data_IF_827648083219
#
_entry.id   IF_827648083219
#
_cell.length_a   1.000
_cell.length_b   1.000
_cell.length_c   1.000
_cell.angle_alpha   90.00
_cell.angle_beta   90.00
_cell.angle_gamma   90.00
#
_symmetry.space_group_name_H-M   'P 1'
#
loop_
_entity.id
_entity.type
_entity.pdbx_description
1 polymer ?
#
# COMPACT_ATOMS: atom_id res chain seq x y z
N UNK A 1 1.38 -4.09 -19.46
CA UNK A 1 2.52 -4.29 -18.21
C UNK A 1 2.01 -3.00 -17.71
N UNK A 2 1.69 -3.11 -15.96
CA UNK A 2 1.28 -2.25 -15.07
C UNK A 2 3.09 -2.55 -14.56
N UNK A 3 3.53 -0.82 -13.51
CA UNK A 3 4.88 -1.31 -13.18
C UNK A 3 4.58 -0.81 -11.86
N UNK A 4 3.25 -0.30 -11.50
CA UNK A 4 2.93 -0.07 -9.86
C UNK A 4 1.78 -0.47 -9.41
N UNK A 5 2.03 -0.63 -7.67
CA UNK A 5 0.28 -0.49 -6.99
C UNK A 5 -1.06 0.22 -7.61
N UNK A 6 -2.11 -0.86 -7.92
CA UNK A 6 -3.20 -0.52 -8.50
C UNK A 6 -4.20 -0.44 -7.08
N UNK A 7 -4.81 0.88 -7.03
CA UNK A 7 -5.54 0.99 -5.81
C UNK A 7 -6.65 0.24 -5.86
N UNK A 8 -7.44 0.00 -4.40
CA UNK A 8 -8.91 -0.78 -5.10
C UNK A 8 -9.90 0.33 -5.46
N UNK A 9 -10.95 -0.18 -6.57
CA UNK A 9 -11.62 0.59 -6.97
C UNK A 9 -11.56 1.05 -8.47
N UNK A 10 -10.05 1.05 -8.72
CA UNK A 10 -9.74 1.25 -10.02
C UNK A 10 -9.74 -0.09 -11.09
N UNK A 11 -10.31 0.28 -11.83
CA UNK A 11 -9.77 -0.82 -13.28
C UNK A 11 -8.69 -1.46 -13.34
N UNK A 12 -7.81 -0.39 -13.19
CA UNK A 12 -6.11 -1.32 -12.79
C UNK A 12 -6.26 -2.12 -12.22
N UNK A 13 -6.86 -2.24 -10.63
CA UNK A 13 -6.82 -3.28 -9.82
C UNK A 13 -7.80 -4.76 -10.37
N UNK A 14 -9.14 -4.05 -10.81
CA UNK A 14 -9.63 -5.47 -11.52
C UNK A 14 -9.20 -6.21 -12.47
N UNK A 15 -8.65 -5.27 -13.44
CA UNK A 15 -7.46 -6.25 -14.64
C UNK A 15 -6.30 -7.16 -13.49
N UNK A 16 -5.17 -6.56 -12.80
CA UNK A 16 -4.73 -7.25 -11.77
C UNK A 16 -5.21 -8.60 -11.40
N UNK A 17 -6.13 -8.36 -10.58
CA UNK A 17 -7.08 -9.36 -9.83
C UNK A 17 -7.02 -10.39 -10.59
N UNK A 18 -7.70 -10.19 -12.32
CA UNK A 18 -7.95 -11.73 -13.02
C UNK A 18 -9.35 -10.78 -14.56
N UNK A 19 -9.35 -9.71 -13.92
CA UNK A 19 -10.79 -9.36 -14.63
C UNK A 19 -10.46 -9.08 -16.61
N UNK A 20 -11.22 -9.93 -16.93
CA UNK A 20 -10.91 -10.36 -18.03
C UNK A 20 -11.98 -9.11 -19.15
N UNK A 21 -13.04 -8.76 -18.31
CA UNK A 21 -13.92 -6.95 -18.96
C UNK A 21 -13.62 -6.26 -18.01
N UNK A 22 -13.64 -5.09 -18.48
CA UNK A 22 -14.03 -3.63 -17.89
C UNK A 22 -14.79 -2.90 -18.28
N UNK A 23 -15.27 -2.35 -17.84
CA UNK A 23 -16.61 -0.82 -17.95
C UNK A 23 -15.98 0.22 -18.04
N UNK A 24 -16.16 1.02 -19.21
CA UNK A 24 -15.53 2.41 -19.70
C UNK A 24 -16.57 2.82 -20.45
N UNK A 25 -17.05 4.22 -19.65
CA UNK A 25 -17.91 5.20 -20.39
C UNK A 25 -18.90 4.41 -20.63
N UNK A 26 -19.23 3.33 -19.41
CA UNK A 26 -20.84 2.18 -19.64
C UNK A 26 -20.92 1.75 -20.86
N UNK A 27 -19.21 1.05 -21.34
CA UNK A 27 -19.24 0.19 -22.40
C UNK A 27 -18.60 -0.55 -21.52
N UNK A 28 -18.84 -1.96 -22.57
CA UNK A 28 -18.17 -3.47 -21.67
C UNK A 28 -17.02 -3.58 -22.70
N UNK A 29 -15.42 -3.45 -22.26
CA UNK A 29 -14.64 -4.07 -23.11
C UNK A 29 -13.77 -5.52 -22.65
N UNK A 30 -13.86 -6.26 -23.55
CA UNK A 30 -12.68 -7.15 -23.02
C UNK A 30 -11.28 -7.26 -23.39
N UNK A 31 -10.76 -7.65 -22.53
CA UNK A 31 -8.94 -7.86 -22.72
C UNK A 31 -8.81 -8.80 -23.20
N UNK A 32 -8.16 -8.88 -24.43
CA UNK A 32 -7.68 -10.26 -25.39
C UNK A 32 -6.48 -10.30 -24.84
N UNK A 33 -5.67 -9.46 -24.44
CA UNK A 33 -3.78 -9.39 -24.53
C UNK A 33 -3.20 -9.97 -23.07
N UNK A 34 -2.22 -10.31 -23.10
CA UNK A 34 -1.67 -10.63 -21.88
C UNK A 34 -1.19 -9.54 -20.96
N UNK A 35 -1.69 -9.75 -19.35
CA UNK A 35 -1.80 -9.07 -18.64
C UNK A 35 -0.32 -9.45 -17.51
N UNK A 36 0.83 -8.90 -17.69
CA UNK A 36 1.63 -8.57 -16.73
C UNK A 36 2.24 -7.57 -15.79
N UNK A 37 2.62 -7.62 -14.41
CA UNK A 37 2.66 -6.72 -13.07
C UNK A 37 4.32 -6.79 -13.33
N UNK A 38 4.91 -6.00 -13.18
CA UNK A 38 6.44 -5.40 -12.47
C UNK A 38 6.48 -4.30 -11.20
N UNK A 39 6.83 -4.52 -10.34
CA UNK A 39 6.36 -3.95 -9.31
C UNK A 39 7.64 -3.18 -8.86
N UNK A 40 7.59 -1.79 -9.67
CA UNK A 40 8.40 -0.51 -9.60
C UNK A 40 7.91 0.87 -9.54
N UNK A 41 7.34 0.83 -8.37
CA UNK A 41 6.60 1.91 -7.45
C UNK A 41 7.64 3.06 -6.59
N UNK A 42 8.70 2.61 -6.99
CA UNK A 42 9.51 4.02 -6.37
C UNK A 42 9.46 3.75 -4.59
N UNK A 43 8.50 3.01 -4.08
CA UNK A 43 8.07 3.06 -2.92
C UNK A 43 9.25 1.76 -2.39
N UNK A 44 9.61 1.89 -0.70
CA UNK A 44 10.27 1.15 -0.32
C UNK A 44 9.14 -0.08 0.32
N UNK A 45 9.58 -1.01 0.13
CA UNK A 45 8.85 -2.68 0.82
C UNK A 45 9.21 -2.74 2.06
N UNK A 46 8.02 -3.30 2.76
CA UNK A 46 8.03 -3.87 4.64
C UNK A 46 9.30 -3.97 4.64
N UNK A 47 10.14 -4.78 4.24
CA UNK A 47 11.97 -4.71 5.03
C UNK A 47 12.51 -3.61 4.69
N UNK A 48 12.58 -2.93 3.69
CA UNK A 48 12.93 -1.22 3.57
C UNK A 48 12.70 -0.54 4.61
N UNK A 49 11.58 -0.28 4.88
CA UNK A 49 10.49 0.44 5.99
C UNK A 49 11.00 0.44 7.01
N UNK A 50 11.18 -1.00 7.69
CA UNK A 50 11.78 -1.30 8.62
C UNK A 50 12.94 -1.44 8.84
N UNK A 51 13.79 -1.61 7.75
CA UNK A 51 15.62 -1.05 8.44
C UNK A 51 15.69 0.07 7.92
N UNK A 52 15.26 1.05 7.35
CA UNK A 52 15.17 2.47 7.57
C UNK A 52 14.95 3.03 8.86
N UNK A 53 13.83 2.65 9.57
CA UNK A 53 13.40 3.17 10.54
C UNK A 53 14.55 2.68 11.70
N UNK A 54 15.11 1.66 12.01
CA UNK A 54 16.07 1.07 12.56
C UNK A 54 17.41 1.52 12.87
N UNK A 55 17.18 2.30 11.94
CA UNK A 55 18.62 3.33 11.49
C UNK A 55 18.30 4.97 12.32
N UNK A 56 17.33 5.37 12.85
CA UNK A 56 17.06 6.60 13.20
C UNK A 56 16.96 7.20 14.64
N UNK A 57 17.86 7.66 14.88
CA UNK A 57 18.55 7.99 16.09
C UNK A 57 17.26 8.72 17.05
N UNK A 58 17.12 7.93 17.96
CA UNK A 58 16.09 8.96 19.41
C UNK A 58 14.70 9.06 18.76
N UNK A 59 14.45 7.70 17.70
CA UNK A 59 13.03 7.52 17.35
C UNK A 59 12.18 6.98 18.07
N UNK A 60 10.96 7.56 18.79
CA UNK A 60 10.25 6.84 19.97
C UNK A 60 9.23 6.16 19.89
N UNK A 61 8.71 7.03 18.62
CA UNK A 61 7.00 6.67 18.51
C UNK A 61 6.54 7.21 17.12
N UNK A 62 6.06 6.26 16.17
CA UNK A 62 5.74 5.77 14.85
C UNK A 62 4.34 6.09 14.68
N UNK A 63 3.67 7.02 13.48
CA UNK A 63 2.56 6.96 12.82
C UNK A 63 2.36 6.46 11.68
N UNK A 64 1.73 5.75 11.70
CA UNK A 64 2.14 4.72 10.19
C UNK A 64 0.85 5.27 9.56
N UNK A 65 0.64 5.91 8.35
CA UNK A 65 -0.59 6.34 7.46
C UNK A 65 -0.41 5.88 5.82
N UNK A 66 -0.77 5.82 5.13
CA UNK A 66 -0.81 6.12 3.54
C UNK A 66 -0.66 4.53 3.22
N UNK A 67 -1.89 3.61 3.45
CA UNK A 67 -1.80 1.76 2.79
C UNK A 67 -2.95 1.65 2.98
N UNK A 68 -3.37 0.43 2.87
CA UNK A 68 -4.36 -0.42 2.61
C UNK A 68 -4.46 -1.27 4.51
N UNK A 69 -5.45 -0.55 5.35
CA UNK A 69 -5.29 -1.32 6.53
C UNK A 69 -4.74 -2.48 7.55
N UNK A 70 -4.92 -3.16 6.64
CA UNK A 70 -4.08 -4.80 6.79
C UNK A 70 -2.78 -4.04 6.35
N UNK A 71 -1.86 -4.02 5.98
CA UNK A 71 -0.79 -3.32 5.10
C UNK A 71 -0.16 -2.40 6.25
N UNK A 72 -0.85 -1.29 6.70
CA UNK A 72 -0.46 -0.63 7.90
C UNK A 72 -0.54 -1.02 9.35
N UNK A 73 -1.28 -2.14 9.46
CA UNK A 73 -1.36 -3.20 10.84
C UNK A 73 -0.23 -4.52 10.76
N UNK A 74 0.00 -4.99 9.36
CA UNK A 74 1.19 -6.04 9.67
C UNK A 74 2.62 -5.18 9.82
N UNK A 75 2.49 -3.73 9.14
CA UNK A 75 4.34 -3.34 9.35
C UNK A 75 3.85 -2.47 10.51
N UNK A 76 2.80 -2.34 11.50
CA UNK A 76 2.75 -1.37 13.10
C UNK A 76 3.17 -3.12 13.65
N UNK A 77 2.64 -4.11 13.44
CA UNK A 77 3.17 -5.43 14.53
C UNK A 77 4.82 -5.42 14.50
N UNK A 78 4.91 -5.39 13.23
CA UNK A 78 6.71 -5.72 13.34
C UNK A 78 7.96 -4.32 13.67
N UNK A 79 7.16 -3.27 13.88
CA UNK A 79 7.52 -2.11 14.85
C UNK A 79 7.26 -2.06 16.07
N UNK A 80 6.25 -2.87 16.73
CA UNK A 80 5.60 -2.84 17.64
C UNK A 80 6.47 -3.13 18.74
N UNK A 81 7.67 -3.70 19.03
CA UNK A 81 8.29 -4.44 20.04
C UNK A 81 9.84 -3.21 20.38
N UNK A 82 9.70 -2.09 18.98
CA UNK A 82 11.03 -1.33 19.51
C UNK A 82 10.39 0.18 19.66
N UNK A 83 8.89 0.55 18.92
CA UNK A 83 8.44 1.76 18.93
C UNK A 83 7.25 1.88 19.34
N UNK A 84 6.69 3.15 20.15
CA UNK A 84 5.01 2.95 19.92
C UNK A 84 4.95 3.39 19.00
N UNK A 85 3.84 2.31 18.15
CA UNK A 85 3.25 2.59 17.00
C UNK A 85 1.62 2.94 17.45
N UNK A 86 1.15 4.04 16.08
CA UNK A 86 0.16 4.64 15.91
C UNK A 86 -0.30 4.34 14.55
N UNK A 87 -1.57 4.25 14.45
CA UNK A 87 -2.14 3.66 13.49
C UNK A 87 -3.58 4.68 12.96
N UNK A 88 -3.14 5.58 12.69
CA UNK A 88 -4.16 6.96 12.48
C UNK A 88 -5.47 6.39 11.91
N UNK A 89 -7.00 6.77 12.39
CA UNK A 89 -7.99 7.27 11.50
C UNK A 89 -8.04 8.28 10.97
N UNK A 90 -8.74 8.54 9.66
CA UNK A 90 -9.23 9.84 8.86
C UNK A 90 -9.56 10.20 10.12
N UNK A 91 -9.62 11.95 10.41
CA UNK A 91 -10.42 12.87 11.22
C UNK A 91 -9.95 13.14 12.57
N UNK A 92 -8.66 11.88 12.88
CA UNK A 92 -8.33 11.69 14.52
C UNK A 92 -7.35 12.92 14.62
N UNK A 93 -6.98 13.40 15.94
CA UNK A 93 -6.25 14.10 15.81
C UNK A 93 -5.50 13.75 17.22
N UNK A 94 -3.99 13.96 17.17
CA UNK A 94 -2.90 13.67 18.49
C UNK A 94 -1.80 14.64 18.77
N UNK A 95 -1.75 15.18 20.15
CA UNK A 95 -0.70 16.25 20.43
C UNK A 95 0.53 14.84 20.78
N UNK A 96 1.49 16.02 19.79
CA UNK A 96 2.63 15.31 19.78
C UNK A 96 4.16 16.08 21.10
#
# INVERSE_FOLDING_TARGET
MFVGYQAPGTPGRKIVDGERSITIHGQEIKLKMKVETLHMSAHADHNGIVQYLNNVKGLEKVFIVHGEENKRKELGESLSDRYEVILPKTGEEYKI
#
